data_IF_041368210582
#
_entry.id   IF_041368210582
#
_cell.length_a   1.000
_cell.length_b   1.000
_cell.length_c   1.000
_cell.angle_alpha   90.00
_cell.angle_beta   90.00
_cell.angle_gamma   90.00
#
_symmetry.space_group_name_H-M   'P 1'
#
loop_
_entity.id
_entity.type
_entity.pdbx_description
1 polymer ?
#
# COMPACT_ATOMS: atom_id res chain seq x y z
N UNK A 1 -1.02 13.64 -13.52
CA UNK A 1 -1.04 12.33 -13.37
C UNK A 1 -2.46 12.20 -13.02
N UNK A 2 -3.63 11.38 -13.41
CA UNK A 2 -5.12 11.16 -13.32
C UNK A 2 -5.23 10.08 -12.55
N UNK A 3 -5.75 10.38 -11.00
CA UNK A 3 -5.79 9.48 -10.04
C UNK A 3 -7.05 9.37 -9.43
N UNK A 4 -8.04 8.45 -8.86
CA UNK A 4 -8.80 8.24 -8.18
C UNK A 4 -8.49 7.79 -7.07
N UNK A 5 -9.15 8.99 -6.16
CA UNK A 5 -8.99 8.54 -4.21
C UNK A 5 -10.65 8.26 -4.10
N UNK A 6 -10.34 7.28 -2.92
CA UNK A 6 -11.88 6.68 -2.62
C UNK A 6 -11.54 6.81 -0.95
N UNK A 7 -11.63 7.25 -0.58
CA UNK A 7 -12.02 7.75 1.00
C UNK A 7 -12.84 6.90 1.62
N UNK A 8 -12.18 5.29 2.33
CA UNK A 8 -13.44 4.65 3.12
C UNK A 8 -12.96 5.07 4.46
N UNK A 9 -13.93 4.19 5.37
CA UNK A 9 -13.61 4.53 6.91
C UNK A 9 -12.32 4.16 7.69
N UNK A 10 -12.17 2.70 7.13
CA UNK A 10 -10.41 1.86 7.32
C UNK A 10 -9.48 2.55 6.86
N UNK A 11 -9.76 2.87 5.44
CA UNK A 11 -8.69 2.98 4.75
C UNK A 11 -9.31 3.76 3.49
N UNK A 12 -8.22 4.84 2.07
CA UNK A 12 -7.55 5.21 1.42
C UNK A 12 -7.49 4.19 0.10
N UNK A 13 -8.55 3.83 -0.77
CA UNK A 13 -8.12 3.18 -2.18
C UNK A 13 -7.78 4.42 -2.99
N UNK A 14 -6.36 4.16 -3.78
CA UNK A 14 -6.02 5.17 -4.78
C UNK A 14 -5.67 4.38 -6.02
N UNK A 15 -6.36 4.49 -7.15
CA UNK A 15 -5.87 4.19 -8.01
C UNK A 15 -5.83 4.85 -8.95
N UNK A 16 -4.76 4.82 -9.59
CA UNK A 16 -4.01 5.43 -10.44
C UNK A 16 -4.78 5.39 -12.12
N UNK A 17 -5.15 6.26 -12.72
CA UNK A 17 -5.98 6.07 -13.71
C UNK A 17 -4.97 6.18 -15.03
N UNK A 18 -4.10 5.55 -15.20
CA UNK A 18 -2.96 5.83 -16.33
C UNK A 18 -2.70 4.61 -16.40
N UNK A 19 -1.85 4.70 -18.13
CA UNK A 19 -1.51 3.17 -18.74
C UNK A 19 0.18 2.72 -18.07
N UNK A 20 0.70 3.83 -17.89
CA UNK A 20 2.25 3.34 -17.01
C UNK A 20 2.68 5.13 -16.53
N UNK A 21 2.90 3.47 -15.29
CA UNK A 21 3.50 4.92 -14.32
C UNK A 21 4.75 5.21 -14.42
N UNK A 22 5.36 6.09 -14.47
CA UNK A 22 6.74 7.17 -14.42
C UNK A 22 7.38 7.51 -12.96
N UNK A 23 8.27 8.16 -13.50
CA UNK A 23 9.10 8.26 -11.89
C UNK A 23 8.56 9.52 -11.05
N UNK A 24 8.11 10.51 -12.14
CA UNK A 24 7.84 11.57 -11.85
C UNK A 24 5.86 11.47 -11.58
N UNK A 25 5.54 10.31 -11.43
CA UNK A 25 3.89 10.13 -11.27
C UNK A 25 4.11 9.71 -9.85
N UNK A 26 4.99 8.30 -10.16
CA UNK A 26 5.06 7.88 -8.38
C UNK A 26 5.58 8.87 -7.29
N UNK A 27 5.94 9.79 -7.99
CA UNK A 27 6.56 11.37 -7.04
C UNK A 27 5.54 11.82 -6.45
N UNK A 28 4.71 11.51 -7.23
CA UNK A 28 3.16 12.77 -6.98
C UNK A 28 2.25 11.70 -6.05
N UNK A 29 2.00 10.92 -6.36
CA UNK A 29 1.71 9.79 -5.46
C UNK A 29 2.34 9.66 -3.45
N UNK A 30 3.59 9.47 -4.04
CA UNK A 30 4.37 9.87 -2.98
C UNK A 30 3.85 11.06 -1.72
N UNK A 31 3.70 12.20 -2.59
CA UNK A 31 3.05 13.51 -1.80
C UNK A 31 1.71 13.34 -1.40
N UNK A 32 0.93 12.41 -2.45
CA UNK A 32 -0.74 12.09 -2.06
C UNK A 32 -0.71 11.25 -0.59
N UNK A 33 0.52 9.79 -0.77
CA UNK A 33 0.44 9.45 0.37
C UNK A 33 0.83 9.85 1.77
N UNK A 34 2.14 10.99 1.80
CA UNK A 34 2.31 11.64 2.86
C UNK A 34 1.14 12.46 3.41
N UNK A 35 -0.03 12.91 2.63
CA UNK A 35 -0.60 13.58 3.34
C UNK A 35 -1.95 12.93 4.24
N UNK A 36 -1.56 11.53 3.30
CA UNK A 36 -2.59 10.65 4.07
C UNK A 36 -2.27 10.08 5.72
N UNK A 37 -1.03 10.17 5.41
CA UNK A 37 0.03 9.43 6.94
C UNK A 37 -0.39 10.72 8.24
N UNK A 38 -1.07 11.82 7.70
CA UNK A 38 -0.64 12.72 8.76
C UNK A 38 -2.43 12.39 9.50
N UNK A 39 -3.37 11.54 8.39
CA UNK A 39 -4.84 11.60 8.78
C UNK A 39 -4.93 10.27 10.04
N UNK A 40 -5.76 10.21 10.51
CA UNK A 40 -6.35 9.23 11.72
C UNK A 40 -6.02 7.80 11.10
N UNK A 41 -6.99 7.68 10.08
CA UNK A 41 -6.80 6.83 9.43
C UNK A 41 -5.66 6.66 8.11
N UNK A 42 -4.74 6.09 7.86
CA UNK A 42 -3.68 5.82 7.55
C UNK A 42 -3.31 4.87 6.63
N UNK A 43 -4.36 3.72 6.49
CA UNK A 43 -4.28 2.76 5.43
C UNK A 43 -4.20 3.22 4.22
N UNK A 44 -3.55 2.34 2.90
CA UNK A 44 -4.06 2.92 1.79
C UNK A 44 -3.81 1.59 1.27
N UNK A 45 -4.80 1.20 -0.14
CA UNK A 45 -5.17 0.11 -1.03
C UNK A 45 -4.48 0.93 -2.45
N UNK A 46 -3.11 0.48 -3.33
CA UNK A 46 -2.83 0.87 -4.05
C UNK A 46 -3.35 0.29 -4.98
N UNK A 47 -4.46 0.09 -5.85
CA UNK A 47 -5.25 -0.76 -7.39
C UNK A 47 -5.05 -0.25 -8.21
N UNK A 48 -3.71 -0.99 -8.90
CA UNK A 48 -3.38 -0.77 -10.06
C UNK A 48 -4.04 -1.68 -11.50
N UNK A 49 -5.13 -1.76 -11.35
CA UNK A 49 -6.16 -1.96 -12.21
C UNK A 49 -5.52 -1.39 -13.98
N UNK A 50 -6.09 -0.07 -14.00
CA UNK A 50 -5.89 0.13 -15.22
C UNK A 50 -4.31 0.42 -15.28
N UNK A 51 -3.44 0.42 -14.51
CA UNK A 51 -1.66 0.10 -15.43
C UNK A 51 -1.44 -1.05 -15.63
N UNK A 52 -1.27 -0.35 -17.24
CA UNK A 52 -0.33 -1.86 -17.69
C UNK A 52 0.86 -2.05 -17.65
N UNK A 53 1.58 -0.71 -17.35
CA UNK A 53 3.28 -0.79 -16.84
C UNK A 53 3.70 0.51 -15.88
N UNK A 54 4.72 0.03 -15.71
CA UNK A 54 5.56 1.01 -14.70
C UNK A 54 6.96 0.72 -14.93
N UNK A 55 7.56 1.87 -14.71
CA UNK A 55 8.95 2.31 -14.55
C UNK A 55 9.91 1.73 -13.12
N UNK A 56 11.19 1.15 -13.68
CA UNK A 56 11.70 1.04 -12.81
C UNK A 56 12.21 1.59 -11.31
N UNK A 57 12.58 3.16 -12.09
CA UNK A 57 12.04 3.50 -10.90
C UNK A 57 10.70 4.00 -10.16
N UNK A 58 9.79 3.84 -10.84
CA UNK A 58 8.72 4.76 -10.24
C UNK A 58 7.97 2.84 -9.39
N UNK A 59 8.70 2.09 -9.51
CA UNK A 59 8.54 0.45 -8.77
C UNK A 59 9.10 0.88 -7.56
N UNK A 60 10.63 1.27 -7.65
CA UNK A 60 11.31 1.31 -6.43
C UNK A 60 10.79 2.19 -5.54
N UNK A 61 10.19 3.54 -5.90
CA UNK A 61 9.29 4.86 -5.14
C UNK A 61 8.37 4.35 -4.46
N UNK A 62 7.40 3.65 -4.91
CA UNK A 62 6.25 2.94 -4.60
C UNK A 62 7.17 1.52 -3.36
N UNK A 63 7.65 1.11 -3.54
CA UNK A 63 8.13 0.32 -2.54
C UNK A 63 8.68 1.33 -1.15
N UNK A 64 9.43 2.13 -1.52
CA UNK A 64 9.91 2.71 -0.39
C UNK A 64 8.45 3.51 0.10
N UNK A 65 7.50 3.59 -0.57
CA UNK A 65 6.13 4.29 0.24
C UNK A 65 5.61 3.26 1.57
N UNK A 66 5.60 1.62 0.54
CA UNK A 66 5.21 0.80 1.53
C UNK A 66 6.11 0.33 3.15
N UNK A 67 7.22 0.77 2.74
CA UNK A 67 8.10 0.55 3.94
C UNK A 67 7.83 2.18 4.89
N UNK A 68 7.48 3.21 4.70
CA UNK A 68 7.53 4.20 5.29
C UNK A 68 5.92 4.07 5.99
N UNK A 69 4.77 4.14 5.24
CA UNK A 69 3.85 3.45 6.05
C UNK A 69 3.76 2.38 7.24
N UNK A 70 5.23 1.57 7.16
CA UNK A 70 4.97 0.25 7.82
C UNK A 70 5.82 0.76 9.01
N UNK A 71 6.74 1.75 8.85
CA UNK A 71 7.26 2.70 10.11
C UNK A 71 6.27 3.34 10.79
N UNK A 72 5.13 4.28 9.65
CA UNK A 72 4.04 4.66 10.89
C UNK A 72 2.92 4.11 11.43
N UNK A 73 3.16 2.45 11.34
CA UNK A 73 1.99 1.73 11.86
C UNK A 73 0.91 1.83 10.87
N UNK A 74 1.11 1.84 9.45
CA UNK A 74 -0.13 2.17 8.78
C UNK A 74 0.15 1.04 7.36
N UNK A 75 -0.70 0.53 6.93
CA UNK A 75 -1.04 -0.96 6.03
C UNK A 75 -0.88 0.06 4.99
N UNK A 76 -0.14 -0.49 3.80
CA UNK A 76 -0.07 -0.38 2.15
C UNK A 76 0.14 -1.59 1.69
N UNK A 77 -0.91 -1.76 0.92
CA UNK A 77 -1.08 -3.19 -0.24
C UNK A 77 -1.63 -2.29 -1.11
N UNK A 78 -0.91 -3.17 -2.23
CA UNK A 78 -1.43 -2.99 -3.55
C UNK A 78 -2.27 -4.44 -4.13
N UNK A 79 -3.00 -3.91 -4.94
CA UNK A 79 -3.80 -5.25 -5.50
C UNK A 79 -4.06 -4.74 -6.91
N UNK A 80 -4.70 -5.73 -7.72
CA UNK A 80 -4.78 -5.95 -8.97
C UNK A 80 -3.91 -5.58 -10.23
N UNK A 81 -2.53 -5.69 -10.02
CA UNK A 81 -1.36 -5.90 -10.81
C UNK A 81 -1.59 -6.73 -12.26
N UNK A 82 -1.07 -6.09 -12.80
CA UNK A 82 -0.89 -6.69 -14.42
C UNK A 82 0.31 -7.49 -14.55
N UNK A 83 0.44 -8.72 -15.55
CA UNK A 83 1.30 -9.45 -15.42
C UNK A 83 2.50 -8.36 -15.70
N UNK A 84 2.82 -7.79 -16.41
CA UNK A 84 3.84 -6.47 -16.93
C UNK A 84 4.49 -5.79 -16.05
N UNK A 85 3.45 -5.20 -14.98
CA UNK A 85 4.08 -5.05 -13.60
C UNK A 85 4.42 -5.66 -12.07
N UNK A 86 3.92 -7.24 -12.58
CA UNK A 86 4.44 -8.12 -11.82
C UNK A 86 5.76 -8.38 -12.15
N UNK A 87 5.95 -8.33 -13.75
CA UNK A 87 7.39 -8.33 -14.22
C UNK A 87 8.72 -7.70 -13.78
N UNK A 88 8.19 -6.93 -13.49
CA UNK A 88 9.24 -5.40 -13.10
C UNK A 88 9.67 -5.71 -11.77
N UNK A 89 8.48 -5.79 -10.85
CA UNK A 89 8.42 -5.90 -9.90
C UNK A 89 9.40 -7.13 -9.20
N UNK A 90 9.57 -8.34 -9.86
CA UNK A 90 10.03 -9.77 -10.08
C UNK A 90 11.63 -8.80 -10.19
N UNK A 91 11.56 -8.68 -11.36
CA UNK A 91 13.07 -8.32 -11.75
C UNK A 91 13.51 -7.44 -10.90
N UNK A 92 13.04 -6.17 -10.23
CA UNK A 92 13.66 -5.53 -9.37
C UNK A 92 13.74 -6.09 -7.45
N UNK A 93 13.27 -7.54 -7.60
CA UNK A 93 13.20 -8.03 -6.80
C UNK A 93 12.41 -7.52 -6.09
N UNK A 94 11.59 -6.63 -5.88
CA UNK A 94 10.35 -6.10 -5.05
C UNK A 94 9.56 -6.79 -4.38
N UNK A 95 9.10 -7.84 -5.42
CA UNK A 95 7.60 -8.44 -5.13
C UNK A 95 7.49 -9.07 -3.71
N UNK A 96 8.64 -9.56 -3.12
CA UNK A 96 9.10 -10.48 -2.02
C UNK A 96 8.78 -9.97 -1.18
N UNK A 97 8.99 -8.39 -0.88
CA UNK A 97 8.89 -6.93 -0.54
C UNK A 97 7.62 -6.68 -0.06
N UNK A 98 7.02 -6.22 -1.18
CA UNK A 98 5.57 -5.77 -1.08
C UNK A 98 4.31 -6.29 -0.95
N UNK A 99 3.23 -6.07 0.03
CA UNK A 99 2.38 -6.38 0.12
C UNK A 99 1.35 -6.32 -1.09
N UNK A 100 1.38 -7.79 -2.51
CA UNK A 100 0.53 -7.84 -3.02
C UNK A 100 -0.62 -8.38 -3.18
N UNK A 101 -1.82 -8.06 -3.46
CA UNK A 101 -2.61 -9.34 -3.37
C UNK A 101 -3.60 -9.35 -5.15
N UNK A 102 -4.39 -10.22 -5.31
CA UNK A 102 -5.10 -9.96 -6.68
C UNK A 102 -6.21 -9.35 -6.88
N UNK A 103 -6.73 -9.21 -5.69
CA UNK A 103 -8.01 -8.12 -5.76
C UNK A 103 -8.41 -7.27 -4.39
N UNK A 104 -8.49 -6.28 -4.69
CA UNK A 104 -8.93 -5.03 -3.63
C UNK A 104 -9.98 -5.99 -2.36
N UNK A 105 -10.81 -6.71 -2.33
CA UNK A 105 -11.16 -7.44 -1.48
C UNK A 105 -9.86 -8.01 -0.63
N UNK A 106 -9.12 -8.64 -1.55
CA UNK A 106 -8.05 -9.03 -0.47
C UNK A 106 -7.44 -8.30 0.37
N UNK A 107 -7.15 -7.12 -0.41
CA UNK A 107 -6.29 -6.00 -0.12
C UNK A 107 -6.84 -5.30 1.53
N UNK A 108 -8.27 -5.28 1.44
CA UNK A 108 -8.75 -4.91 2.34
C UNK A 108 -8.61 -6.08 3.87
N UNK A 109 -8.89 -7.45 3.26
CA UNK A 109 -8.71 -8.33 4.49
C UNK A 109 -7.46 -8.31 5.02
N UNK A 110 -5.99 -8.18 4.44
CA UNK A 110 -4.96 -7.89 5.08
C UNK A 110 -4.78 -5.96 5.91
N UNK A 111 -5.62 -5.11 5.32
CA UNK A 111 -5.70 -3.96 5.83
C UNK A 111 -5.93 -4.47 7.49
N UNK A 112 -7.10 -5.04 7.37
CA UNK A 112 -8.15 -5.45 8.54
C UNK A 112 -7.60 -6.39 9.67
N UNK A 113 -6.61 -7.18 9.01
CA UNK A 113 -5.97 -8.03 9.90
C UNK A 113 -4.55 -7.10 10.32
N UNK A 114 -4.19 -6.55 9.50
CA UNK A 114 -3.10 -6.21 10.07
C UNK A 114 -3.25 -4.94 11.39
N UNK A 115 -4.62 -4.03 11.10
CA UNK A 115 -5.08 -3.38 11.86
C UNK A 115 -5.51 -4.10 13.52
N UNK A 116 -5.85 -5.13 13.15
CA UNK A 116 -6.14 -6.10 14.61
C UNK A 116 -4.66 -6.67 14.78
N UNK A 117 -4.08 -6.94 14.49
CA UNK A 117 -2.91 -7.19 14.92
C UNK A 117 -2.38 -6.10 15.48
N UNK A 118 -1.90 -4.44 14.93
CA UNK A 118 -1.32 -3.99 16.00
C UNK A 118 -2.19 -3.49 17.14
N UNK A 119 -3.68 -3.87 17.37
CA UNK A 119 -4.43 -3.32 18.68
C UNK A 119 -4.41 -4.44 19.41
N UNK A 120 -4.02 -5.60 18.92
CA UNK A 120 -3.49 -6.82 19.92
C UNK A 120 -2.19 -6.15 20.33
N UNK A 121 -1.63 -6.00 20.01
CA UNK A 121 -0.04 -6.04 20.33
C UNK A 121 -0.03 -4.59 21.63
N UNK A 122 -1.05 -3.43 21.16
CA UNK A 122 -0.88 -2.91 22.40
C UNK A 122 -1.51 -3.29 23.92
N UNK A 123 -2.55 -3.79 23.26
CA UNK A 123 -3.51 -4.02 24.41
C UNK A 123 -3.19 -5.50 25.02
N UNK A 124 -2.83 -6.41 24.55
CA UNK A 124 -2.27 -7.73 24.68
C UNK A 124 -1.11 -7.55 25.35
N UNK A 125 0.35 -6.59 25.20
CA UNK A 125 1.57 -6.68 26.18
C UNK A 125 0.81 -6.54 27.05
N UNK A 126 0.00 -5.64 27.75
CA UNK A 126 -0.08 -5.27 28.73
C UNK A 126 -0.86 -6.31 29.64
N UNK A 127 -1.82 -6.96 28.78
CA UNK A 127 -2.47 -8.36 29.66
C UNK A 127 -1.58 -9.52 30.03
N UNK A 128 -0.95 -9.58 28.46
CA UNK A 128 -0.26 -11.01 28.63
C UNK A 128 0.93 -11.01 29.62
N UNK A 129 0.67 -10.16 29.78
CA UNK A 129 2.37 -9.34 30.77
C UNK A 129 2.17 -10.11 32.01
N UNK A 130 0.55 -9.27 32.24
CA UNK A 130 0.14 -9.74 33.77
C UNK A 130 -0.18 -11.05 34.14
N UNK A 131 -0.28 -12.14 33.20
CA UNK A 131 -1.28 -13.57 33.23
C UNK A 131 -0.18 -14.29 33.37
N UNK A 132 0.33 -14.37 33.30
CA UNK A 132 0.90 -15.01 32.89
C UNK A 132 1.47 -15.77 33.97
#
# INVERSE_FOLDING_TARGET
>A
MQIKVDTKEKFTTITPVEPKIYVNMAAELTGICDGILLKETKNVILNLQPVSDIEDGAAELIAKLQQKFYDANASFVICEIKPAVEEVLEKLELLELLNVTPTESEAWDIVQMEEIERELLDDGDVEFNTNE
#
